data_IF_322585294952
#
_entry.id   IF_322585294952
#
_cell.length_a   1.000
_cell.length_b   1.000
_cell.length_c   1.000
_cell.angle_alpha   90.00
_cell.angle_beta   90.00
_cell.angle_gamma   90.00
#
_symmetry.space_group_name_H-M   'P 1'
#
loop_
_entity.id
_entity.type
_entity.pdbx_description
1 polymer ?
#
# COMPACT_ATOMS: atom_id res chain seq x y z
N UNK A 1 -30.14 62.76 25.56
CA UNK A 1 -28.51 63.08 25.17
C UNK A 1 -27.81 62.85 26.05
N UNK A 2 -26.94 61.98 26.65
CA UNK A 2 -25.53 61.50 27.37
C UNK A 2 -24.52 61.14 26.45
N UNK A 3 -23.24 61.29 26.06
CA UNK A 3 -22.11 60.81 26.03
C UNK A 3 -21.11 62.02 26.01
N UNK A 4 -20.62 62.01 27.22
CA UNK A 4 -18.95 62.15 27.43
C UNK A 4 -18.82 61.70 28.40
N UNK A 5 -17.56 61.13 29.07
CA UNK A 5 -16.08 60.68 29.01
C UNK A 5 -15.39 60.40 29.67
N UNK A 6 -14.52 59.20 29.32
CA UNK A 6 -13.31 58.56 30.28
C UNK A 6 -12.30 59.23 30.71
N UNK A 7 -12.65 58.15 31.81
CA UNK A 7 -10.99 58.02 32.77
C UNK A 7 -10.22 56.65 33.18
N UNK A 8 -9.35 56.57 32.41
CA UNK A 8 -8.57 55.01 32.61
C UNK A 8 -7.74 55.48 33.74
N UNK A 9 -7.31 54.07 34.76
CA UNK A 9 -6.46 54.36 35.14
C UNK A 9 -5.69 52.60 35.04
N UNK A 10 -4.56 52.26 35.03
CA UNK A 10 -3.82 51.04 34.79
C UNK A 10 -2.93 51.02 36.26
N UNK A 11 -3.37 49.65 36.75
CA UNK A 11 -2.07 48.72 37.39
C UNK A 11 -1.68 47.32 36.92
N UNK A 12 -0.77 47.44 36.93
CA UNK A 12 0.05 45.86 36.48
C UNK A 12 0.52 45.23 37.53
N UNK A 13 0.46 43.51 37.80
CA UNK A 13 1.43 42.84 38.51
C UNK A 13 0.71 42.01 39.75
N UNK A 14 1.25 40.60 39.67
CA UNK A 14 2.41 40.16 38.59
C UNK A 14 1.62 38.78 39.64
N UNK A 15 1.95 37.35 38.77
CA UNK A 15 2.14 35.65 39.21
C UNK A 15 1.10 35.16 40.05
N UNK A 16 1.09 34.02 39.86
CA UNK A 16 0.85 32.45 40.82
C UNK A 16 -0.24 31.31 39.91
N UNK A 17 -0.43 31.09 39.00
CA UNK A 17 0.10 29.62 38.57
C UNK A 17 -0.41 28.88 39.61
N UNK A 18 -1.66 27.78 39.78
CA UNK A 18 -1.89 26.57 39.79
C UNK A 18 -2.99 26.42 38.46
N UNK A 19 -2.24 25.31 37.86
CA UNK A 19 -2.85 24.09 37.02
C UNK A 19 -3.98 23.81 36.71
N UNK A 20 -4.18 23.80 35.19
CA UNK A 20 -5.28 23.05 34.16
C UNK A 20 -4.99 21.64 34.42
N UNK A 21 -5.29 20.85 35.09
CA UNK A 21 -4.96 19.31 35.11
C UNK A 21 -5.94 19.07 34.63
N UNK A 22 -5.28 19.24 33.02
CA UNK A 22 -6.48 18.03 31.77
C UNK A 22 -5.44 17.75 30.88
N UNK A 23 -4.22 17.32 31.35
CA UNK A 23 -3.25 16.50 30.80
C UNK A 23 -3.88 15.08 30.93
N UNK A 24 -5.25 14.28 29.82
CA UNK A 24 -4.84 13.14 29.64
C UNK A 24 -6.16 12.97 28.58
N UNK A 25 -6.03 12.34 27.09
CA UNK A 25 -6.61 12.61 25.99
C UNK A 25 -6.86 12.98 24.89
N UNK A 26 -5.58 13.51 24.48
CA UNK A 26 -5.40 13.84 23.07
C UNK A 26 -4.12 13.43 22.13
N UNK A 27 -4.41 11.90 22.15
CA UNK A 27 -2.97 11.13 21.67
C UNK A 27 -3.43 9.84 21.37
N UNK A 28 -4.61 9.65 20.68
CA UNK A 28 -4.98 8.21 20.12
C UNK A 28 -5.34 7.74 18.41
N UNK A 29 -5.85 8.91 18.08
CA UNK A 29 -6.93 8.53 16.66
C UNK A 29 -5.96 9.31 15.64
N UNK A 30 -4.51 8.21 14.99
CA UNK A 30 -4.15 8.54 13.71
C UNK A 30 -3.73 7.44 12.76
N UNK A 31 -4.45 6.25 13.47
CA UNK A 31 -4.74 4.93 12.60
C UNK A 31 -5.99 4.57 12.94
N UNK A 32 -6.69 4.65 11.31
CA UNK A 32 -7.86 3.86 11.55
C UNK A 32 -7.88 2.77 10.82
N UNK A 33 -9.15 1.76 11.41
CA UNK A 33 -9.15 0.36 11.11
C UNK A 33 -10.59 0.53 10.37
N UNK A 34 -10.64 0.39 9.03
CA UNK A 34 -11.77 0.42 8.34
C UNK A 34 -12.35 -1.18 7.98
N UNK A 35 -13.23 -1.91 8.64
CA UNK A 35 -14.04 -3.05 8.24
C UNK A 35 -15.13 -3.25 7.05
N UNK A 36 -13.85 -4.12 6.37
CA UNK A 36 -14.75 -4.74 5.38
C UNK A 36 -15.64 -5.54 5.77
N UNK A 37 -17.03 -4.81 5.24
CA UNK A 37 -18.27 -5.99 5.68
C UNK A 37 -18.28 -6.61 4.20
N UNK A 38 -18.14 -7.83 4.52
CA UNK A 38 -18.08 -9.31 3.25
C UNK A 38 -17.37 -8.65 2.39
N UNK A 39 -16.91 -9.73 1.60
CA UNK A 39 -16.10 -11.03 1.02
C UNK A 39 -14.50 -10.87 1.23
N UNK A 40 -14.36 -11.91 2.10
CA UNK A 40 -12.47 -12.00 1.98
C UNK A 40 -12.08 -13.16 1.30
N UNK A 41 -11.22 -12.70 0.86
CA UNK A 41 -10.83 -13.54 -0.82
C UNK A 41 -8.96 -13.41 -0.36
N UNK A 42 -8.36 -13.88 0.14
CA UNK A 42 -6.79 -13.77 0.31
C UNK A 42 -6.35 -12.24 -0.27
N UNK A 43 -6.40 -11.37 0.31
CA UNK A 43 -6.15 -9.99 -0.59
C UNK A 43 -4.32 -9.94 -0.55
N UNK A 44 -4.38 -9.57 -2.11
CA UNK A 44 -2.97 -9.24 -2.70
C UNK A 44 -3.01 -7.36 -2.32
N UNK A 45 -3.80 -7.18 -3.09
CA UNK A 45 -3.37 -5.44 -3.01
C UNK A 45 -4.40 -4.60 -2.36
N UNK A 46 -4.21 -3.26 -2.19
CA UNK A 46 -5.10 -2.29 -2.22
C UNK A 46 -4.99 -1.16 -2.95
N UNK A 47 -5.66 -0.85 -3.47
CA UNK A 47 -5.79 0.74 -4.69
C UNK A 47 -7.10 1.21 -4.22
N UNK A 48 -7.22 2.79 -4.36
CA UNK A 48 -8.59 4.05 -3.88
C UNK A 48 -8.25 5.22 -4.60
N UNK A 49 -9.32 5.31 -4.50
CA UNK A 49 -9.94 7.15 -5.02
C UNK A 49 -10.53 7.43 -3.50
N UNK A 50 -10.90 8.58 -3.63
CA UNK A 50 -11.75 9.47 -3.16
C UNK A 50 -13.05 9.37 -2.61
N UNK A 51 -13.67 8.26 -3.16
CA UNK A 51 -15.03 7.72 -3.01
C UNK A 51 -14.99 6.18 -2.64
N UNK A 52 -13.77 5.34 -3.46
CA UNK A 52 -13.80 3.94 -3.46
C UNK A 52 -12.47 3.36 -3.01
N UNK A 53 -12.57 2.03 -2.43
CA UNK A 53 -11.24 1.34 -2.26
C UNK A 53 -11.58 0.03 -3.11
N UNK A 54 -10.30 -0.79 -3.62
CA UNK A 54 -10.25 -1.74 -4.50
C UNK A 54 -9.53 -2.31 -4.01
N UNK A 55 -10.00 -3.83 -4.01
CA UNK A 55 -8.76 -4.79 -3.20
C UNK A 55 -8.88 -5.86 -4.55
N UNK A 56 -7.75 -6.17 -4.86
CA UNK A 56 -7.09 -7.41 -5.44
C UNK A 56 -6.97 -8.67 -4.60
N UNK A 57 -7.57 -9.58 -5.73
CA UNK A 57 -7.55 -11.18 -5.08
C UNK A 57 -6.74 -12.28 -5.72
N UNK A 58 -5.99 -13.01 -5.54
CA UNK A 58 -5.59 -13.94 -6.66
C UNK A 58 -6.57 -15.76 -5.98
N UNK A 59 -7.20 -15.37 -5.16
CA UNK A 59 -8.12 -16.37 -4.58
C UNK A 59 -9.75 -16.18 -4.66
N UNK A 60 -10.78 -16.64 -4.84
CA UNK A 60 -11.81 -16.65 -4.07
C UNK A 60 -12.19 -17.14 -3.18
N UNK A 61 -13.66 -17.10 -2.85
CA UNK A 61 -14.20 -17.15 -1.01
C UNK A 61 -14.18 -18.60 -0.99
N UNK A 62 -13.85 -19.55 -1.69
CA UNK A 62 -13.80 -20.65 -1.18
C UNK A 62 -12.03 -21.02 -1.33
N UNK A 63 -10.99 -19.86 -1.21
CA UNK A 63 -9.63 -20.50 -1.48
C UNK A 63 -9.15 -21.00 -2.71
N UNK A 64 -10.33 -20.92 -4.05
CA UNK A 64 -9.53 -21.29 -5.78
C UNK A 64 -8.85 -20.30 -6.32
N UNK A 65 -8.20 -20.57 -6.87
CA UNK A 65 -7.31 -19.82 -8.10
C UNK A 65 -8.45 -19.29 -8.89
N UNK A 66 -8.21 -17.87 -8.40
CA UNK A 66 -9.34 -16.96 -8.61
C UNK A 66 -9.03 -15.73 -8.45
N UNK A 67 -8.74 -14.77 -10.14
CA UNK A 67 -8.60 -13.28 -9.98
C UNK A 67 -9.86 -12.45 -9.97
N UNK A 68 -10.03 -11.88 -8.66
CA UNK A 68 -11.09 -11.03 -8.79
C UNK A 68 -10.53 -9.42 -8.06
N UNK A 69 -11.45 -8.76 -8.01
CA UNK A 69 -11.28 -7.15 -8.03
C UNK A 69 -12.36 -6.55 -7.14
N UNK A 70 -12.24 -6.20 -5.97
CA UNK A 70 -13.63 -6.33 -4.66
C UNK A 70 -13.96 -4.84 -4.77
N UNK A 71 -14.93 -4.09 -4.50
CA UNK A 71 -14.86 -2.70 -4.96
C UNK A 71 -15.47 -2.22 -3.42
N UNK A 72 -15.07 -1.75 -2.96
CA UNK A 72 -15.69 -0.74 -1.38
C UNK A 72 -15.89 0.66 -1.28
N UNK A 73 -17.07 0.91 -1.00
CA UNK A 73 -16.93 2.48 -0.55
C UNK A 73 -15.77 2.98 0.79
N UNK A 74 -15.17 4.07 0.72
CA UNK A 74 -14.33 4.28 1.83
C UNK A 74 -14.69 4.28 3.13
N UNK A 75 -15.90 3.63 3.47
CA UNK A 75 -16.17 3.18 4.92
C UNK A 75 -16.59 1.67 5.08
N UNK A 76 -15.42 1.14 4.36
CA UNK A 76 -15.70 0.17 4.38
C UNK A 76 -17.05 -1.21 3.47
N UNK A 77 -18.00 -0.11 3.45
CA UNK A 77 -19.29 -1.28 2.32
C UNK A 77 -19.20 -1.40 1.14
N UNK A 78 -18.97 -2.63 1.22
CA UNK A 78 -19.10 -3.76 -0.26
C UNK A 78 -20.48 -3.18 -1.59
N UNK A 79 -19.60 -2.60 -2.26
CA UNK A 79 -20.65 -2.54 -3.49
C UNK A 79 -20.74 -3.66 -4.41
N UNK A 80 -19.32 -3.88 -5.34
CA UNK A 80 -19.48 -4.86 -6.12
C UNK A 80 -18.43 -6.02 -6.03
N UNK A 81 -18.21 -6.97 -6.89
CA UNK A 81 -16.97 -7.96 -7.50
C UNK A 81 -16.84 -8.15 -8.34
N UNK A 82 -15.39 -7.95 -9.47
CA UNK A 82 -15.70 -8.47 -10.87
C UNK A 82 -14.61 -9.74 -10.62
N UNK A 83 -15.50 -10.77 -10.35
CA UNK A 83 -15.07 -12.29 -10.86
C UNK A 83 -14.40 -12.37 -11.97
N UNK A 84 -13.51 -13.04 -11.68
CA UNK A 84 -12.12 -13.67 -12.97
C UNK A 84 -11.81 -12.32 -14.24
N UNK A 85 -11.45 -11.18 -13.00
CA UNK A 85 -11.27 -10.21 -13.59
C UNK A 85 -10.07 -10.47 -14.17
N UNK A 86 -9.37 -11.07 -14.07
CA UNK A 86 -7.98 -11.87 -15.27
C UNK A 86 -8.05 -12.91 -15.42
N UNK A 87 -8.13 -13.66 -16.49
CA UNK A 87 -8.44 -15.22 -17.10
C UNK A 87 -6.71 -15.53 -18.10
N UNK A 88 -6.28 -14.32 -18.06
CA UNK A 88 -4.50 -14.62 -18.96
C UNK A 88 -4.21 -15.67 -18.16
N UNK A 89 -3.16 -16.24 -19.69
CA UNK A 89 -2.72 -17.32 -18.93
C UNK A 89 -0.92 -16.80 -19.42
N UNK A 90 0.30 -17.51 -18.69
CA UNK A 90 1.61 -17.49 -19.52
C UNK A 90 1.81 -18.39 -20.84
N UNK A 91 2.59 -18.52 -21.74
CA UNK A 91 2.94 -19.54 -22.64
C UNK A 91 2.58 -20.86 -22.25
N UNK A 92 2.73 -21.18 -21.54
CA UNK A 92 2.87 -22.77 -20.86
C UNK A 92 1.55 -23.08 -19.97
N UNK A 93 0.30 -21.95 -20.31
CA UNK A 93 -1.12 -22.25 -20.05
C UNK A 93 -0.87 -22.24 -18.33
N UNK A 94 0.00 -21.65 -17.73
CA UNK A 94 -0.08 -21.86 -16.51
C UNK A 94 -1.10 -20.32 -16.09
N UNK A 95 -1.64 -19.99 -14.53
CA UNK A 95 -2.28 -19.29 -13.74
C UNK A 95 -1.34 -18.44 -13.62
N UNK A 96 -1.94 -16.99 -14.05
CA UNK A 96 -1.46 -15.65 -13.68
C UNK A 96 -1.81 -14.91 -12.66
N UNK A 97 -1.62 -15.00 -11.04
CA UNK A 97 -2.14 -14.40 -9.90
C UNK A 97 -2.20 -13.34 -10.10
N UNK A 98 -2.82 -12.03 -9.38
CA UNK A 98 -2.72 -11.18 -9.17
C UNK A 98 -1.49 -10.77 -8.11
N UNK A 99 -1.13 -9.62 -7.88
CA UNK A 99 -0.39 -9.02 -6.97
C UNK A 99 -1.39 -8.17 -6.51
N UNK A 100 -0.44 -6.40 -5.91
CA UNK A 100 -1.31 -5.57 -5.68
C UNK A 100 -1.37 -4.81 -6.56
N UNK A 101 -1.75 -3.31 -6.36
CA UNK A 101 -2.69 -2.46 -7.28
C UNK A 101 -2.87 -0.98 -6.85
N UNK A 102 -2.57 -0.09 -8.38
CA UNK A 102 -2.17 1.14 -7.83
C UNK A 102 -3.88 2.03 -9.16
N UNK A 103 -4.43 3.06 -8.19
CA UNK A 103 -5.25 3.80 -8.96
C UNK A 103 -4.87 5.08 -9.44
N UNK A 104 -4.68 5.16 -10.51
CA UNK A 104 -4.10 6.37 -11.12
C UNK A 104 -4.93 6.65 -12.50
N UNK A 105 -4.96 8.14 -12.81
CA UNK A 105 -5.74 9.07 -13.88
C UNK A 105 -7.16 7.90 -14.40
N UNK A 106 -8.24 7.70 -13.56
CA UNK A 106 -9.50 7.04 -13.77
C UNK A 106 -9.04 5.28 -14.48
N UNK A 107 -7.38 5.06 -14.04
CA UNK A 107 -7.27 3.62 -14.30
C UNK A 107 -7.07 2.93 -13.15
N UNK A 108 -7.49 1.42 -12.87
CA UNK A 108 -6.94 0.46 -11.61
C UNK A 108 -5.81 -0.55 -12.51
N UNK A 109 -4.50 -0.19 -12.26
CA UNK A 109 -3.44 -1.17 -13.08
C UNK A 109 -2.52 -2.41 -11.69
N UNK A 110 -3.16 -3.12 -12.21
CA UNK A 110 -2.54 -4.29 -11.02
C UNK A 110 -1.53 -5.25 -11.92
N UNK A 111 -0.69 -5.63 -11.14
CA UNK A 111 0.29 -6.70 -11.24
C UNK A 111 -0.08 -7.60 -11.43
N UNK A 112 0.24 -8.88 -12.20
CA UNK A 112 -0.09 -10.50 -12.40
C UNK A 112 1.04 -11.07 -13.12
N UNK A 113 1.53 -12.14 -11.89
CA UNK A 113 2.67 -13.09 -12.16
C UNK A 113 1.98 -14.55 -11.90
N UNK A 114 2.91 -15.22 -12.41
CA UNK A 114 2.70 -16.85 -12.84
C UNK A 114 3.09 -17.57 -11.45
N UNK A 115 3.77 -16.80 -10.40
CA UNK A 115 4.50 -17.77 -9.15
C UNK A 115 3.45 -18.57 -8.73
N UNK A 116 2.31 -18.32 -8.22
CA UNK A 116 1.47 -19.65 -7.58
C UNK A 116 1.13 -20.91 -8.67
N UNK A 117 1.34 -20.86 -9.89
CA UNK A 117 1.49 -22.03 -10.72
C UNK A 117 2.84 -22.90 -10.30
N UNK A 118 3.90 -22.12 -9.19
CA UNK A 118 5.08 -22.91 -9.04
C UNK A 118 5.72 -23.39 -10.38
N UNK A 119 5.95 -22.44 -11.33
CA UNK A 119 7.29 -22.24 -12.03
C UNK A 119 8.28 -22.25 -11.60
N UNK A 120 9.36 -22.38 -12.51
CA UNK A 120 10.80 -22.44 -11.92
C UNK A 120 11.29 -21.08 -12.25
N UNK A 121 12.45 -20.45 -11.09
CA UNK A 121 12.30 -19.18 -11.34
C UNK A 121 13.10 -18.39 -12.12
N UNK A 122 13.16 -18.55 -13.12
CA UNK A 122 13.71 -18.77 -14.58
C UNK A 122 13.05 -18.55 -15.49
N UNK A 123 11.43 -18.65 -15.24
CA UNK A 123 10.20 -18.85 -16.19
C UNK A 123 8.99 -17.93 -15.26
N UNK A 124 9.69 -17.58 -14.16
CA UNK A 124 8.52 -16.64 -13.75
C UNK A 124 8.32 -15.34 -14.49
N UNK A 125 7.13 -14.87 -14.59
CA UNK A 125 6.55 -13.65 -15.71
C UNK A 125 5.84 -13.03 -14.96
N UNK A 126 6.34 -11.51 -15.62
CA UNK A 126 5.03 -10.91 -14.49
C UNK A 126 4.45 -9.51 -16.12
N UNK A 127 3.16 -9.46 -15.57
CA UNK A 127 2.65 -8.36 -16.73
C UNK A 127 1.86 -7.32 -15.82
N UNK A 128 1.85 -6.37 -16.26
CA UNK A 128 0.42 -5.09 -15.92
C UNK A 128 -0.82 -4.79 -16.58
N UNK A 129 -1.75 -5.55 -15.83
CA UNK A 129 -3.21 -5.08 -16.37
C UNK A 129 -4.06 -3.61 -15.59
N UNK A 130 -4.33 -2.92 -17.05
CA UNK A 130 -5.34 -1.92 -16.82
C UNK A 130 -6.47 -2.21 -17.26
N UNK A 131 -7.72 -1.32 -16.01
CA UNK A 131 -8.67 -1.42 -16.09
C UNK A 131 -9.32 0.24 -16.22
N UNK A 132 -10.46 0.22 -16.58
CA UNK A 132 -11.47 1.49 -16.62
C UNK A 132 -11.89 1.68 -15.32
N UNK A 133 -11.62 2.60 -14.19
CA UNK A 133 -12.50 2.48 -13.28
C UNK A 133 -13.67 2.33 -13.07
N UNK A 134 -14.45 3.03 -13.94
CA UNK A 134 -15.94 3.48 -14.13
C UNK A 134 -17.10 2.06 -13.98
N UNK A 135 -16.47 1.12 -14.78
CA UNK A 135 -17.12 -0.37 -15.01
C UNK A 135 -16.15 -1.41 -14.94
N UNK A 136 -14.16 -1.45 -14.59
CA UNK A 136 -13.66 -1.94 -14.26
C UNK A 136 -13.45 -3.46 -15.74
N UNK A 137 -13.69 -3.07 -16.87
CA UNK A 137 -13.29 -3.32 -18.31
C UNK A 137 -11.77 -3.03 -18.03
N UNK A 138 -11.19 -4.82 -18.80
CA UNK A 138 -9.86 -4.73 -18.76
C UNK A 138 -9.70 -4.09 -19.91
N UNK A 139 -8.52 -3.24 -20.15
CA UNK A 139 -7.99 -2.36 -21.48
C UNK A 139 -6.93 -2.72 -22.63
N UNK A 140 -5.69 -3.14 -21.67
CA UNK A 140 -4.66 -3.27 -21.98
C UNK A 140 -3.85 -4.04 -20.81
N UNK A 141 -3.21 -4.70 -21.53
CA UNK A 141 -2.22 -5.47 -20.71
C UNK A 141 -0.55 -5.35 -21.15
N UNK A 142 0.10 -5.67 -20.42
CA UNK A 142 1.55 -4.98 -20.97
C UNK A 142 2.88 -6.03 -19.95
N UNK A 143 3.28 -6.58 -21.00
CA UNK A 143 4.87 -7.59 -20.64
C UNK A 143 5.92 -6.69 -19.43
N UNK A 144 5.93 -7.62 -18.51
CA UNK A 144 6.75 -6.41 -17.89
C UNK A 144 8.18 -7.25 -17.41
N UNK A 145 8.44 -8.51 -18.19
CA UNK A 145 9.55 -9.56 -18.05
C UNK A 145 9.43 -10.55 -17.05
N UNK A 146 10.43 -10.76 -16.95
CA UNK A 146 10.49 -11.86 -15.37
C UNK A 146 10.82 -11.37 -13.78
N UNK A 147 10.28 -12.33 -13.25
CA UNK A 147 10.09 -11.85 -11.83
C UNK A 147 8.36 -12.36 -11.74
N UNK A 148 8.25 -12.44 -10.33
CA UNK A 148 7.00 -11.99 -9.35
C UNK A 148 7.09 -10.69 -8.95
N UNK A 149 6.31 -10.03 -10.09
CA UNK A 149 5.72 -8.35 -9.87
C UNK A 149 4.88 -8.36 -8.51
N UNK A 150 5.04 -8.20 -7.79
CA UNK A 150 3.80 -7.57 -6.26
C UNK A 150 3.35 -6.72 -6.37
N UNK A 151 3.81 -5.42 -6.60
CA UNK A 151 3.33 -4.02 -6.62
C UNK A 151 3.90 -3.03 -7.57
N UNK A 152 3.10 -1.93 -7.85
CA UNK A 152 3.25 -0.96 -8.62
C UNK A 152 2.92 0.59 -8.01
N UNK A 153 3.37 1.47 -8.63
CA UNK A 153 3.38 2.71 -7.84
C UNK A 153 4.07 3.73 -8.25
N UNK A 154 3.67 5.27 -8.67
CA UNK A 154 3.66 6.11 -9.72
C UNK A 154 4.81 7.26 -8.94
N UNK A 155 5.78 7.45 -9.15
CA UNK A 155 6.72 8.61 -8.79
C UNK A 155 7.39 9.19 -10.02
N UNK A 156 7.13 10.66 -10.01
CA UNK A 156 7.76 11.32 -11.07
C UNK A 156 7.40 11.02 -12.32
N UNK A 157 6.44 10.49 -12.71
CA UNK A 157 5.77 10.61 -14.03
C UNK A 157 6.42 9.23 -14.56
N UNK A 158 6.89 8.30 -13.55
CA UNK A 158 7.01 6.53 -14.08
C UNK A 158 6.13 6.35 -13.40
N UNK A 159 5.98 4.50 -13.62
CA UNK A 159 5.38 3.28 -13.02
C UNK A 159 6.91 2.72 -12.73
N UNK A 160 6.95 2.14 -11.26
CA UNK A 160 7.70 1.47 -10.72
C UNK A 160 7.06 0.52 -9.75
N UNK A 161 8.28 -0.35 -10.33
CA UNK A 161 7.64 -2.02 -9.82
C UNK A 161 8.39 -2.91 -8.61
N UNK A 162 8.29 -3.08 -7.84
CA UNK A 162 9.28 -4.73 -7.17
C UNK A 162 8.56 -5.74 -7.13
N UNK A 163 9.69 -6.43 -6.96
CA UNK A 163 9.62 -8.07 -6.97
C UNK A 163 9.30 -8.75 -5.89
N UNK A 164 8.25 -9.83 -5.40
CA UNK A 164 8.57 -10.78 -4.58
C UNK A 164 9.82 -11.65 -4.21
N UNK A 165 10.36 -12.39 -5.45
CA UNK A 165 11.39 -12.92 -5.32
C UNK A 165 13.06 -12.69 -5.87
N UNK A 166 12.88 -10.54 -6.38
CA UNK A 166 13.99 -9.86 -6.42
C UNK A 166 14.33 -8.76 -5.77
N UNK A 167 15.49 -8.92 -4.67
CA UNK A 167 15.79 -7.78 -4.52
C UNK A 167 16.12 -6.67 -5.43
N UNK A 168 15.05 -6.07 -6.49
CA UNK A 168 15.24 -4.56 -6.93
C UNK A 168 13.95 -4.36 -7.11
N UNK A 169 14.16 -2.86 -7.29
CA UNK A 169 12.77 -1.93 -8.14
C UNK A 169 13.14 -2.01 -9.93
N UNK A 170 12.07 -1.70 -10.72
CA UNK A 170 12.21 -0.93 -11.81
C UNK A 170 11.20 -0.32 -12.58
N UNK A 171 11.96 0.25 -13.09
CA UNK A 171 11.58 1.91 -13.46
C UNK A 171 10.80 1.57 -14.82
N UNK A 172 9.38 2.23 -15.18
CA UNK A 172 8.75 1.85 -16.43
C UNK A 172 8.41 3.31 -17.35
N UNK A 173 8.32 3.46 -18.16
CA UNK A 173 7.51 4.54 -18.84
C UNK A 173 6.01 4.43 -18.87
N UNK A 174 5.23 5.26 -19.58
CA UNK A 174 3.44 5.25 -19.40
C UNK A 174 3.38 3.91 -20.10
N UNK A 175 4.07 3.58 -20.98
CA UNK A 175 3.60 1.89 -22.10
C UNK A 175 4.06 1.12 -21.55
N UNK A 176 5.07 0.88 -20.55
CA UNK A 176 5.33 -0.16 -19.60
C UNK A 176 6.76 -0.41 -20.15
N UNK A 177 7.38 -0.07 -20.88
CA UNK A 177 8.58 -0.14 -21.20
C UNK A 177 9.47 0.04 -20.19
N UNK A 178 10.72 -0.76 -20.09
CA UNK A 178 11.64 -0.86 -18.89
C UNK A 178 12.43 0.30 -19.29
N UNK A 179 12.99 1.15 -18.35
CA UNK A 179 13.84 2.52 -18.63
C UNK A 179 15.38 2.21 -17.48
N UNK A 180 14.83 1.48 -16.41
CA UNK A 180 16.02 1.01 -15.44
C UNK A 180 15.73 0.04 -14.37
N UNK A 181 16.70 -0.48 -14.00
CA UNK A 181 16.81 -1.66 -12.59
C UNK A 181 17.64 -0.67 -11.51
N UNK A 182 16.98 -1.11 -10.44
CA UNK A 182 17.96 -0.37 -9.48
C UNK A 182 17.82 -1.65 -8.50
N UNK A 183 19.22 -2.92 -8.04
CA UNK A 183 19.08 -3.48 -6.90
C UNK A 183 18.58 -2.66 -5.27
N UNK A 184 18.20 -3.04 -4.59
CA UNK A 184 17.50 -2.70 -3.16
C UNK A 184 18.18 -3.50 -2.23
N UNK A 185 19.03 -3.04 -1.42
CA UNK A 185 20.04 -3.51 -0.18
C UNK A 185 20.02 -4.18 0.67
N UNK A 186 18.38 -4.00 1.32
CA UNK A 186 17.32 -4.54 2.04
C UNK A 186 17.07 -5.78 1.71
N UNK A 187 17.69 -7.00 3.00
CA UNK A 187 17.64 -8.37 2.96
C UNK A 187 15.70 -8.83 3.08
N UNK A 188 15.69 -10.04 2.64
CA UNK A 188 14.76 -10.22 2.82
C UNK A 188 15.10 -11.31 3.73
N UNK A 189 13.65 -11.34 4.75
CA UNK A 189 13.62 -12.68 5.62
C UNK A 189 13.03 -14.00 5.31
N UNK A 190 12.32 -15.00 6.16
CA UNK A 190 12.23 -16.35 5.56
C UNK A 190 11.11 -16.18 4.63
N UNK A 191 9.93 -15.41 4.55
CA UNK A 191 8.57 -15.52 3.86
C UNK A 191 8.43 -14.47 2.81
N UNK A 192 9.64 -14.37 1.78
CA UNK A 192 9.62 -13.64 0.43
C UNK A 192 9.74 -12.24 0.77
N UNK A 193 9.38 -12.07 -0.23
CA UNK A 193 9.92 -10.33 -0.65
C UNK A 193 9.01 -9.42 -0.49
N UNK A 194 9.45 -7.91 -1.18
CA UNK A 194 8.34 -7.01 -1.14
C UNK A 194 7.17 -7.68 -2.23
N UNK A 195 5.41 -7.04 -1.16
CA UNK A 195 4.04 -7.27 -1.29
C UNK A 195 3.90 -5.85 -2.28
N UNK A 196 4.51 -4.79 -1.46
CA UNK A 196 3.72 -3.16 -1.58
C UNK A 196 4.44 -2.34 -1.73
N UNK A 197 4.17 -1.16 -2.56
CA UNK A 197 5.14 0.21 -2.55
C UNK A 197 4.44 1.09 -2.48
N UNK A 198 5.16 2.51 -1.45
CA UNK A 198 4.38 3.59 -2.04
C UNK A 198 5.90 4.67 -2.21
N UNK A 199 5.47 5.78 -2.38
CA UNK A 199 6.82 6.85 -2.68
C UNK A 199 6.02 8.06 -1.39
N UNK A 200 7.05 9.22 -0.88
CA UNK A 200 6.94 9.63 -0.17
C UNK A 200 8.28 10.72 -0.38
N UNK A 201 7.86 11.60 -1.38
CA UNK A 201 8.95 12.82 -1.88
C UNK A 201 10.05 12.05 -2.70
N UNK A 202 11.08 12.01 -2.41
CA UNK A 202 12.20 11.29 -3.15
C UNK A 202 12.40 9.61 -2.03
N UNK A 203 11.55 9.48 -1.28
CA UNK A 203 11.84 8.33 -0.61
C UNK A 203 10.63 6.98 -0.61
N UNK A 204 11.75 6.05 -1.00
CA UNK A 204 10.97 4.60 -1.16
C UNK A 204 10.18 3.77 0.08
N UNK A 205 8.68 3.56 0.39
CA UNK A 205 8.65 2.42 1.14
C UNK A 205 7.82 1.55 0.33
N UNK A 206 8.96 0.27 0.88
CA UNK A 206 8.73 -1.41 0.27
C UNK A 206 8.50 -1.80 1.53
N UNK A 207 6.68 -2.40 1.46
CA UNK A 207 6.16 -3.53 2.45
C UNK A 207 6.88 -4.91 1.83
N UNK A 208 7.15 -5.24 3.12
CA UNK A 208 8.10 -6.67 3.32
C UNK A 208 6.53 -7.77 3.12
N UNK A 209 6.73 -8.98 2.77
CA UNK A 209 6.12 -10.01 3.05
C UNK A 209 6.06 -10.75 4.40
N UNK A 210 4.82 -10.81 4.64
CA UNK A 210 5.14 -11.76 6.59
C UNK A 210 3.61 -12.20 6.80
N UNK A 211 4.03 -13.19 7.97
CA UNK A 211 3.52 -13.95 8.13
C UNK A 211 1.74 -13.67 8.62
N UNK A 212 0.92 -14.37 7.85
CA UNK A 212 -0.31 -13.75 8.11
C UNK A 212 -1.16 -14.53 9.48
N UNK A 213 -0.44 -15.10 10.14
CA UNK A 213 -0.53 -16.01 10.93
C UNK A 213 -0.33 -15.63 12.95
N UNK A 214 -1.49 -15.67 13.31
CA UNK A 214 -1.82 -14.92 14.75
C UNK A 214 -0.76 -15.42 15.82
N UNK A 215 0.51 -14.81 16.39
CA UNK A 215 1.46 -15.46 16.99
C UNK A 215 2.91 -16.07 16.48
N UNK A 216 2.89 -15.71 15.16
CA UNK A 216 4.30 -16.16 14.48
C UNK A 216 4.97 -14.40 14.50
N UNK A 217 6.42 -14.45 14.17
CA UNK A 217 7.46 -13.26 14.02
C UNK A 217 6.81 -12.60 13.12
N UNK A 218 7.19 -11.10 13.26
CA UNK A 218 6.42 -9.88 12.66
C UNK A 218 6.57 -9.86 10.98
N UNK A 219 5.42 -9.50 10.42
CA UNK A 219 5.84 -9.08 8.90
C UNK A 219 7.20 -8.38 8.74
N UNK A 220 8.31 -8.50 8.33
CA UNK A 220 9.44 -8.34 7.62
C UNK A 220 9.44 -7.26 7.80
N UNK A 221 8.99 -6.15 7.60
CA UNK A 221 8.99 -4.67 7.77
C UNK A 221 8.38 -3.84 6.98
N UNK A 222 8.75 -2.74 6.85
CA UNK A 222 8.83 -1.46 5.82
C UNK A 222 9.93 -0.87 5.23
N UNK A 223 10.64 -1.53 4.28
CA UNK A 223 11.57 -0.63 4.02
C UNK A 223 11.89 0.38 3.59
N UNK A 224 12.85 1.38 4.56
CA UNK A 224 12.52 2.91 3.67
C UNK A 224 14.01 2.96 2.90
N UNK A 225 13.84 3.97 1.96
CA UNK A 225 14.81 4.04 1.09
C UNK A 225 14.48 5.50 0.79
N UNK A 226 16.27 6.00 0.55
CA UNK A 226 16.28 7.67 -0.30
C UNK A 226 16.85 7.04 -1.77
N UNK A 227 15.91 7.98 -2.55
CA UNK A 227 16.50 7.99 -3.90
C UNK A 227 16.95 9.11 -4.13
N UNK A 228 18.26 9.22 -5.07
CA UNK A 228 19.03 10.26 -5.36
C UNK A 228 18.94 10.78 -6.31
N UNK A 229 18.46 10.19 -6.74
CA UNK A 229 18.04 9.86 -8.82
C UNK A 229 19.07 8.92 -9.52
N UNK A 230 20.29 8.23 -8.71
CA UNK A 230 20.52 7.22 -9.21
C UNK A 230 20.57 5.96 -8.32
N UNK A 231 20.73 6.00 -7.39
CA UNK A 231 20.70 4.68 -6.73
C UNK A 231 18.78 4.62 -5.35
N UNK A 232 19.12 3.55 -5.01
CA UNK A 232 18.26 3.55 -3.63
C UNK A 232 19.03 3.08 -2.28
N UNK A 233 19.32 3.93 -1.75
CA UNK A 233 20.09 4.41 -0.29
C UNK A 233 18.88 3.53 0.75
N UNK A 234 19.21 2.55 1.17
CA UNK A 234 18.62 1.58 2.68
C UNK A 234 18.73 2.75 3.48
N UNK A 235 17.65 3.16 4.52
CA UNK A 235 17.92 4.25 5.41
C UNK A 235 17.72 3.18 6.67
N UNK A 236 16.49 2.81 6.83
CA UNK A 236 15.97 2.00 8.41
C UNK A 236 15.26 1.17 7.67
N UNK A 237 14.66 0.03 8.52
CA UNK A 237 13.06 -0.69 8.39
C UNK A 237 12.33 -0.23 9.35
N UNK A 238 10.78 -0.27 9.24
CA UNK A 238 10.00 0.68 9.80
C UNK A 238 8.59 -0.68 10.45
N UNK A 239 8.38 -0.86 11.27
CA UNK A 239 7.35 -1.34 11.52
C UNK A 239 6.23 -1.07 11.09
N UNK A 240 5.28 -2.05 10.14
CA UNK A 240 4.34 -1.80 9.42
C UNK A 240 2.93 -1.45 10.83
N UNK A 241 1.92 -0.59 10.51
CA UNK A 241 1.05 -0.47 11.47
C UNK A 241 0.24 -1.27 12.09
N UNK A 242 -0.51 -2.67 11.66
CA UNK A 242 -0.02 -3.89 12.18
C UNK A 242 0.14 -5.27 11.78
N UNK A 243 -0.13 -6.19 12.49
CA UNK A 243 0.82 -7.48 12.45
C UNK A 243 0.06 -8.10 10.97
N UNK A 244 -0.81 -7.78 10.35
CA UNK A 244 -1.78 -8.16 9.26
C UNK A 244 -0.96 -6.91 7.87
N UNK A 245 -1.00 -6.01 8.25
CA UNK A 245 -0.57 -5.13 7.27
C UNK A 245 0.58 -5.30 6.26
N UNK A 246 1.08 -6.84 5.89
CA UNK A 246 1.88 -7.72 4.89
C UNK A 246 1.91 -7.76 3.99
N UNK A 247 0.83 -7.27 3.17
CA UNK A 247 0.22 -7.29 1.80
C UNK A 247 0.66 -5.86 1.15
N UNK A 248 -0.11 -5.58 0.11
CA UNK A 248 -0.13 -4.07 -0.66
C UNK A 248 -0.87 -3.05 0.68
N UNK A 249 0.07 -2.02 -0.01
CA UNK A 249 0.00 -0.98 0.10
C UNK A 249 -0.48 0.10 -0.77
N UNK A 250 -0.65 1.46 -0.40
CA UNK A 250 -1.33 1.95 -1.83
C UNK A 250 -1.02 3.77 -0.71
N UNK A 251 -0.68 4.47 -1.18
CA UNK A 251 -0.69 5.90 -0.76
C UNK A 251 -1.39 6.86 -1.55
N UNK A 252 -2.77 7.51 -0.89
CA UNK A 252 -3.57 8.73 -1.88
C UNK A 252 -3.88 9.65 -0.98
N UNK A 253 -2.93 10.61 -1.92
CA UNK A 253 -2.81 11.88 -0.68
C UNK A 253 -1.74 11.61 -0.24
N UNK A 254 -2.56 12.16 1.65
CA UNK A 254 -1.79 11.95 2.70
C UNK A 254 -1.99 10.56 3.20
N UNK A 255 -2.69 10.13 3.07
CA UNK A 255 -3.24 9.27 3.91
C UNK A 255 -2.66 7.87 3.21
N UNK A 256 -2.15 6.27 3.46
CA UNK A 256 -1.32 5.33 3.26
C UNK A 256 -2.66 4.33 3.53
N UNK A 257 -2.88 3.23 2.53
CA UNK A 257 -4.12 2.44 2.73
C UNK A 257 -2.96 1.50 2.92
N UNK A 258 -3.28 0.45 4.10
CA UNK A 258 -2.91 -1.11 4.01
C UNK A 258 -3.63 -2.33 4.35
N UNK A 259 -3.37 -3.16 3.33
CA UNK A 259 -4.00 -4.24 3.54
C UNK A 259 -4.24 -5.37 4.04
N UNK A 260 -4.75 -5.17 5.39
CA UNK A 260 -4.82 -6.21 6.72
C UNK A 260 -5.63 -7.33 6.46
N UNK A 261 -4.75 -8.87 5.91
CA UNK A 261 -5.50 -9.43 5.72
C UNK A 261 -5.75 -10.50 6.70
N UNK A 262 -5.39 -10.64 7.69
CA UNK A 262 -5.58 -11.09 8.68
C UNK A 262 -7.28 -10.57 10.07
N UNK A 263 -7.11 -9.40 9.40
CA UNK A 263 -8.00 -8.77 10.00
C UNK A 263 -9.28 -8.50 8.93
N UNK A 264 -9.43 -8.68 7.95
CA UNK A 264 -10.14 -8.30 6.64
C UNK A 264 -10.64 -6.77 7.10
N UNK A 265 -9.27 -6.14 6.88
CA UNK A 265 -9.57 -4.67 7.13
C UNK A 265 -8.50 -3.87 6.20
N UNK A 266 -9.05 -2.63 6.08
CA UNK A 266 -7.82 -1.58 5.70
C UNK A 266 -7.74 -0.43 7.10
N UNK A 267 -6.10 -0.73 7.09
CA UNK A 267 -5.61 0.17 8.04
C UNK A 267 -4.90 1.35 7.40
N UNK A 268 -5.69 2.47 7.58
CA UNK A 268 -5.31 3.40 7.30
C UNK A 268 -4.58 4.83 8.38
N UNK A 269 -3.18 5.36 7.59
CA UNK A 269 -2.52 6.08 8.16
C UNK A 269 -2.00 7.27 7.79
N UNK A 270 -2.15 8.38 8.19
CA UNK A 270 -1.62 9.47 7.96
C UNK A 270 -0.05 10.09 7.82
N UNK A 271 0.41 9.72 6.62
CA UNK A 271 2.04 10.23 6.72
C UNK A 271 2.57 9.03 7.08
N UNK A 272 4.06 9.23 7.36
CA UNK A 272 5.08 8.30 7.80
C UNK A 272 5.61 8.01 8.88
N UNK A 273 5.47 9.57 9.82
CA UNK A 273 5.84 10.19 11.23
C UNK A 273 5.44 9.11 12.54
N UNK A 274 4.05 8.62 12.10
CA UNK A 274 3.65 7.70 13.23
C UNK A 274 3.61 6.09 13.29
N UNK A 275 4.75 6.00 11.81
CA UNK A 275 5.21 4.29 11.94
C UNK A 275 6.89 4.04 12.88
N UNK A 276 6.70 5.56 13.57
CA UNK A 276 8.36 5.61 13.98
C UNK A 276 8.22 5.25 15.50
N UNK A 277 7.05 5.08 15.83
CA UNK A 277 6.93 5.13 17.34
C UNK A 277 7.68 3.80 18.08
N UNK A 278 8.44 3.01 18.43
CA UNK A 278 9.14 2.21 19.34
C UNK A 278 10.89 2.38 19.48
N UNK A 279 11.16 2.68 19.25
CA UNK A 279 12.78 3.03 19.64
C UNK A 279 13.27 3.91 19.78
N UNK A 280 12.60 5.39 19.75
CA UNK A 280 13.07 6.69 20.46
C UNK A 280 12.90 6.53 21.76
N UNK A 281 13.35 5.27 22.27
CA UNK A 281 13.72 5.90 23.88
C UNK A 281 14.70 4.95 24.30
#
# INVERSE_FOLDING_TARGET
MRRMMTVACVIAGISGWFAVNSQANAYHDKITAIKMRNPFSAWQGVGADEKRIYITSDRDRDFALSNTISVYGVAGKYITEKKNAYTGKDGKKRFMSFGDCLVSNKFLYATVYNFNASPPEEERISRIVKYRLSDLKQIEQYNIGQGTAESIAKYKGSFWVVYHDRNEIKRFDRDFHQQAVYPLSGQFGGEGGYQGIFFIKDNLYANLHGSNEYGKEYAQGLDHYRFDGHEFKFVNRIKPPTYGAGQGVERVGDSIFWADRPGNQIILTQGIDLLRTENDS
#
